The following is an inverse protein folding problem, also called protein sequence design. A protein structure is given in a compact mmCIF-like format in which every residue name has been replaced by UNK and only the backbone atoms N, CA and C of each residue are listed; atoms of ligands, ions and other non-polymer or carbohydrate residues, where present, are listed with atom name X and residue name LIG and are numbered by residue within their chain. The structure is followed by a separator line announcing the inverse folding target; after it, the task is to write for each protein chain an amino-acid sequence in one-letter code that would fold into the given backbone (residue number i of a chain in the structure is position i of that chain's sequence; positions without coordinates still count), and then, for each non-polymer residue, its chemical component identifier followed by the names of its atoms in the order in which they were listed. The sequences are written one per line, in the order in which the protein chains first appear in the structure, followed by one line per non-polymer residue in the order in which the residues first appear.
data_IF_335696528560
#
_entry.id   IF_335696528560
#
_cell.length_a   1.000
_cell.length_b   1.000
_cell.length_c   1.000
_cell.angle_alpha   90.00
_cell.angle_beta   90.00
_cell.angle_gamma   90.00
#
_symmetry.space_group_name_H-M   'P 1'
#
loop_
_entity.id
_entity.type
_entity.pdbx_description
1 polymer ?
#
# COMPACT_ATOMS: atom_id res chain seq x y z
N UNK A 1 -3.29 -12.15 -28.97
CA UNK A 1 -4.41 -11.13 -29.72
C UNK A 1 -5.68 -11.16 -28.33
N UNK A 2 -6.68 -12.29 -28.00
CA UNK A 2 -7.72 -12.27 -27.66
C UNK A 2 -7.07 -11.65 -26.07
N UNK A 3 -6.48 -12.05 -25.10
CA UNK A 3 -6.31 -11.07 -24.03
C UNK A 3 -6.14 -10.17 -23.75
N UNK A 4 -5.18 -9.77 -24.75
CA UNK A 4 -4.96 -7.87 -24.98
C UNK A 4 -6.21 -7.75 -25.05
N UNK A 5 -6.98 -7.60 -26.33
CA UNK A 5 -8.14 -7.25 -26.31
C UNK A 5 -9.05 -7.10 -25.46
N UNK A 6 -9.34 -8.15 -24.42
CA UNK A 6 -10.01 -8.23 -23.37
C UNK A 6 -9.65 -6.99 -22.45
N UNK A 7 -8.38 -7.49 -22.07
CA UNK A 7 -7.92 -6.33 -21.19
C UNK A 7 -7.92 -4.90 -21.20
N UNK A 8 -7.91 -4.59 -22.54
CA UNK A 8 -7.82 -3.35 -23.13
C UNK A 8 -9.23 -2.57 -22.91
N UNK A 9 -10.18 -3.79 -23.32
CA UNK A 9 -11.68 -3.73 -23.38
C UNK A 9 -12.14 -3.06 -21.77
N UNK A 10 -11.85 -4.08 -20.37
CA UNK A 10 -11.96 -3.96 -19.33
C UNK A 10 -11.34 -2.62 -18.80
N UNK A 11 -9.99 -2.06 -19.21
CA UNK A 11 -9.36 -1.15 -18.61
C UNK A 11 -10.50 0.15 -18.88
N UNK A 12 -11.28 0.22 -20.06
CA UNK A 12 -11.97 0.88 -20.64
C UNK A 12 -13.04 0.96 -19.74
N UNK A 13 -13.74 0.27 -18.53
CA UNK A 13 -14.99 -0.22 -18.39
C UNK A 13 -14.61 -0.22 -16.64
N UNK A 14 -13.08 0.17 -16.11
CA UNK A 14 -12.58 0.42 -15.05
C UNK A 14 -12.42 1.74 -14.73
N UNK A 15 -12.40 3.10 -15.59
CA UNK A 15 -12.11 4.20 -15.41
C UNK A 15 -13.29 4.84 -14.42
N UNK A 16 -14.33 4.33 -14.13
CA UNK A 16 -15.21 4.71 -12.63
C UNK A 16 -14.67 4.51 -11.21
N UNK A 17 -13.68 3.05 -11.39
CA UNK A 17 -13.49 3.56 -10.11
C UNK A 17 -11.38 3.80 -10.09
N UNK A 18 -10.81 4.54 -10.92
CA UNK A 18 -9.99 5.80 -10.70
C UNK A 18 -11.22 6.71 -10.05
N UNK A 19 -11.97 7.29 -10.34
CA UNK A 19 -13.01 8.38 -9.32
C UNK A 19 -13.21 8.18 -8.04
N UNK A 20 -13.45 6.88 -8.03
CA UNK A 20 -13.85 6.02 -6.66
C UNK A 20 -12.40 5.89 -5.82
N UNK A 21 -11.73 6.24 -6.63
CA UNK A 21 -10.36 6.23 -5.78
C UNK A 21 -9.83 7.59 -4.82
N UNK A 22 -9.67 7.97 -5.80
CA UNK A 22 -9.61 10.00 -5.45
C UNK A 22 -10.15 10.39 -4.60
N UNK A 23 -12.15 10.11 -4.25
CA UNK A 23 -12.55 9.60 -2.75
C UNK A 23 -12.22 9.18 -1.71
N UNK A 24 -12.08 7.92 -2.56
CA UNK A 24 -11.74 6.80 -1.35
C UNK A 24 -10.41 7.51 -0.52
N UNK A 25 -9.24 7.29 -0.85
CA UNK A 25 -7.99 7.72 -0.49
C UNK A 25 -8.90 9.21 0.91
N UNK A 26 -8.52 10.05 0.21
CA UNK A 26 -9.11 10.59 1.62
C UNK A 26 -9.96 10.41 2.72
N UNK A 27 -11.21 10.07 2.23
CA UNK A 27 -12.35 9.82 3.17
C UNK A 27 -11.26 8.43 4.24
N UNK A 28 -10.72 7.60 3.38
CA UNK A 28 -10.23 6.31 4.38
C UNK A 28 -9.03 7.61 5.39
N UNK A 29 -8.37 7.95 4.99
CA UNK A 29 -7.18 9.05 5.70
C UNK A 29 -7.80 9.93 6.55
N UNK A 30 -9.37 10.28 6.51
CA UNK A 30 -9.58 10.70 7.69
C UNK A 30 -10.15 10.11 8.62
N UNK A 31 -10.80 8.68 8.31
CA UNK A 31 -11.00 7.97 8.98
C UNK A 31 -10.34 7.66 9.75
N UNK A 32 -8.90 6.73 9.06
CA UNK A 32 -7.34 6.47 9.86
C UNK A 32 -7.01 7.52 10.63
N UNK A 33 -6.96 8.84 10.41
CA UNK A 33 -6.63 9.55 11.49
C UNK A 33 -7.25 9.92 12.37
N UNK A 34 -8.32 9.15 12.79
CA UNK A 34 -9.18 9.54 13.81
C UNK A 34 -9.44 7.98 15.15
N UNK A 35 -8.65 7.00 14.13
CA UNK A 35 -8.57 5.90 14.68
C UNK A 35 -10.43 5.54 14.70
N UNK A 36 -11.08 5.89 14.00
CA UNK A 36 -12.32 5.23 13.18
C UNK A 36 -12.19 4.18 12.51
N UNK A 37 -11.28 2.57 12.52
CA UNK A 37 -10.78 1.96 11.92
C UNK A 37 -11.86 0.89 12.05
N UNK A 38 -12.66 0.41 12.99
CA UNK A 38 -14.20 -0.64 12.56
C UNK A 38 -14.86 -0.10 12.11
N UNK A 39 -15.43 1.13 12.02
CA UNK A 39 -16.07 1.52 11.16
C UNK A 39 -15.82 1.22 9.48
N UNK A 40 -14.64 1.48 9.02
CA UNK A 40 -14.14 1.14 7.88
C UNK A 40 -13.86 -0.48 7.77
N UNK A 41 -13.35 -1.24 8.85
CA UNK A 41 -13.59 -2.77 8.28
C UNK A 41 -15.22 -3.26 7.78
N UNK A 42 -16.23 -2.54 9.39
CA UNK A 42 -17.39 -3.32 9.45
C UNK A 42 -18.49 -2.29 7.67
N UNK A 43 -17.84 -1.93 7.03
CA UNK A 43 -17.91 -0.99 5.73
C UNK A 43 -17.67 -2.07 4.86
N UNK A 44 -16.16 -2.66 4.78
CA UNK A 44 -15.77 -3.19 3.78
C UNK A 44 -15.87 -4.82 3.28
N UNK A 45 -16.25 -4.88 5.02
CA UNK A 45 -17.17 -6.24 5.22
C UNK A 45 -18.05 -6.62 4.49
N UNK A 46 -19.26 -5.75 4.79
CA UNK A 46 -20.62 -5.16 4.15
C UNK A 46 -20.53 -5.29 2.55
N UNK A 47 -19.33 -4.58 2.08
CA UNK A 47 -19.29 -4.28 0.82
C UNK A 47 -18.36 -5.92 -0.34
N UNK A 48 -17.88 -5.93 1.12
CA UNK A 48 -17.17 -7.86 0.41
C UNK A 48 -18.22 -8.89 0.18
N UNK A 49 -19.46 -8.80 1.02
CA UNK A 49 -20.78 -9.66 1.46
C UNK A 49 -21.33 -9.48 -0.41
N UNK A 50 -21.51 -8.20 -0.67
CA UNK A 50 -22.26 -7.42 -1.86
C UNK A 50 -21.84 -7.90 -3.07
N UNK A 51 -20.32 -7.73 -2.90
CA UNK A 51 -19.65 -7.53 -3.92
C UNK A 51 -19.22 -9.85 -4.35
N UNK A 52 -19.43 -10.11 -3.48
CA UNK A 52 -19.03 -11.56 -3.41
C UNK A 52 -21.19 -11.92 -4.39
N UNK A 53 -21.83 -11.64 -3.75
CA UNK A 53 -23.21 -11.64 -4.15
C UNK A 53 -23.31 -11.60 -5.68
N UNK A 54 -23.23 -10.05 -6.05
CA UNK A 54 -23.10 -9.55 -7.04
C UNK A 54 -22.38 -10.34 -8.04
N UNK A 55 -21.24 -10.12 -8.04
CA UNK A 55 -20.36 -11.01 -8.88
C UNK A 55 -21.25 -12.27 -9.00
N UNK A 56 -21.74 -13.20 -8.28
CA UNK A 56 -22.30 -14.38 -8.50
C UNK A 56 -23.55 -14.11 -9.66
N UNK A 57 -24.07 -13.23 -8.83
CA UNK A 57 -25.45 -12.86 -9.81
C UNK A 57 -25.54 -12.66 -11.43
N UNK A 58 -24.80 -11.77 -11.38
CA UNK A 58 -24.10 -10.56 -12.68
C UNK A 58 -23.03 -11.57 -13.84
N UNK A 59 -22.22 -12.09 -12.98
CA UNK A 59 -21.31 -12.79 -14.06
C UNK A 59 -21.98 -14.39 -14.36
N UNK A 60 -22.44 -15.01 -13.17
CA UNK A 60 -22.26 -16.51 -13.39
C UNK A 60 -24.06 -16.70 -13.61
N UNK A 61 -25.08 -16.07 -13.18
CA UNK A 61 -26.32 -16.27 -13.20
C UNK A 61 -26.57 -15.45 -14.31
N UNK A 62 -26.58 -15.11 -14.56
CA UNK A 62 -26.61 -13.55 -15.66
C UNK A 62 -25.86 -13.57 -17.27
N UNK A 63 -24.91 -14.44 -17.15
CA UNK A 63 -23.77 -14.11 -18.04
C UNK A 63 -23.44 -13.51 -18.38
N UNK A 64 -23.47 -12.10 -17.68
CA UNK A 64 -22.74 -10.94 -18.20
C UNK A 64 -21.09 -10.87 -18.09
N UNK A 65 -20.51 -11.84 -17.75
CA UNK A 65 -19.40 -12.41 -17.90
C UNK A 65 -17.73 -10.89 -17.41
N UNK A 66 -17.04 -10.75 -18.19
CA UNK A 66 -16.07 -9.46 -18.11
C UNK A 66 -16.68 -8.06 -17.74
N UNK A 67 -17.64 -8.06 -18.42
CA UNK A 67 -18.69 -6.79 -18.44
C UNK A 67 -19.28 -6.74 -16.68
N UNK A 68 -19.83 -7.88 -16.65
CA UNK A 68 -20.67 -7.59 -14.97
C UNK A 68 -19.13 -7.73 -13.68
N UNK A 69 -18.18 -8.31 -14.24
CA UNK A 69 -17.22 -7.97 -13.48
C UNK A 69 -16.89 -6.97 -13.26
N UNK A 70 -16.63 -6.36 -14.23
CA UNK A 70 -16.09 -4.75 -13.97
C UNK A 70 -17.68 -3.74 -13.51
N UNK A 71 -18.41 -3.96 -13.43
CA UNK A 71 -19.72 -3.43 -12.86
C UNK A 71 -19.77 -3.54 -11.40
N UNK A 72 -19.69 -4.78 -11.18
CA UNK A 72 -19.90 -5.27 -9.52
C UNK A 72 -18.45 -4.15 -8.73
N UNK A 73 -17.31 -4.41 -9.57
CA UNK A 73 -16.23 -3.93 -9.01
C UNK A 73 -16.25 -2.47 -8.41
N UNK A 74 -16.42 -1.37 -9.99
CA UNK A 74 -17.10 -0.31 -9.54
C UNK A 74 -17.87 -0.22 -8.64
N UNK A 75 -19.28 -0.80 -8.31
CA UNK A 75 -20.23 -0.39 -7.28
C UNK A 75 -19.29 -0.55 -6.06
N UNK A 76 -18.92 -1.60 -5.85
CA UNK A 76 -18.26 -1.83 -4.67
C UNK A 76 -17.50 -0.94 -4.06
N UNK A 77 -16.68 -0.16 -4.93
CA UNK A 77 -15.94 0.87 -4.72
C UNK A 77 -16.49 2.03 -3.94
N UNK A 78 -17.62 2.03 -4.73
CA UNK A 78 -18.20 3.64 -4.90
C UNK A 78 -19.39 2.95 -4.00
N UNK A 79 -19.43 1.78 -3.39
CA UNK A 79 -20.52 1.63 -2.10
C UNK A 79 -19.52 2.05 -0.82
N UNK A 80 -18.56 1.49 -0.74
CA UNK A 80 -17.00 2.25 0.01
C UNK A 80 -17.18 3.42 0.30
N UNK A 81 -17.43 4.40 -0.90
CA UNK A 81 -17.19 5.94 -0.53
C UNK A 81 -18.70 6.28 -0.19
N UNK A 82 -19.83 6.09 -0.53
CA UNK A 82 -21.09 6.61 0.19
C UNK A 82 -21.16 6.21 1.39
N UNK A 83 -20.69 4.81 1.77
CA UNK A 83 -20.95 4.46 3.02
C UNK A 83 -20.02 5.19 4.04
N UNK A 84 -18.47 5.12 4.01
CA UNK A 84 -17.73 6.34 4.91
C UNK A 84 -18.25 7.39 4.41
N UNK A 85 -18.50 7.92 3.33
CA UNK A 85 -18.84 9.83 3.57
C UNK A 85 -20.35 10.20 4.22
N UNK A 86 -21.00 8.77 4.51
CA UNK A 86 -22.31 8.78 4.99
C UNK A 86 -22.19 8.64 6.57
N UNK A 87 -21.44 7.85 7.17
CA UNK A 87 -20.53 7.55 8.43
C UNK A 87 -19.80 9.02 9.16
N UNK A 88 -19.22 9.84 7.98
CA UNK A 88 -18.41 10.93 8.25
C UNK A 88 -19.88 12.22 8.61
N UNK A 89 -20.50 12.19 8.09
CA UNK A 89 -22.01 13.12 7.82
C UNK A 89 -22.43 12.84 9.04
N UNK A 90 -23.03 11.89 9.32
CA UNK A 90 -23.55 11.01 10.73
C UNK A 90 -23.31 12.11 12.07
N UNK A 91 -22.58 12.48 12.14
CA UNK A 91 -21.92 13.51 13.05
C UNK A 91 -20.95 12.78 14.45
N UNK A 92 -20.77 11.32 13.93
CA UNK A 92 -19.22 10.72 14.84
C UNK A 92 -18.29 10.83 14.79
N UNK A 93 -17.71 11.76 13.65
CA UNK A 93 -16.20 12.34 13.63
C UNK A 93 -16.20 13.63 14.59
N UNK A 94 -17.30 14.14 15.20
CA UNK A 94 -17.30 15.63 16.09
C UNK A 94 -16.64 16.63 15.08
N UNK A 95 -16.02 17.78 16.02
CA UNK A 95 -15.62 18.52 15.38
C UNK A 95 -14.22 18.50 13.71
N UNK A 96 -13.60 17.03 13.78
CA UNK A 96 -13.17 16.83 12.82
C UNK A 96 -13.95 17.00 11.63
N UNK A 97 -15.00 17.08 11.49
CA UNK A 97 -15.86 17.44 10.34
C UNK A 97 -16.61 18.29 10.44
N UNK A 98 -16.12 19.64 9.52
CA UNK A 98 -17.12 21.16 9.80
C UNK A 98 -18.20 20.95 8.42
N UNK A 99 -17.77 20.24 7.56
CA UNK A 99 -18.28 20.50 6.15
C UNK A 99 -17.61 20.93 4.98
N UNK A 100 -18.07 21.41 4.33
CA UNK A 100 -17.49 21.71 3.01
C UNK A 100 -16.90 23.30 3.12
N UNK A 101 -15.87 23.59 2.89
CA UNK A 101 -15.65 25.08 3.10
C UNK A 101 -14.52 25.36 2.16
N UNK A 102 -14.59 26.33 1.44
CA UNK A 102 -13.07 26.99 0.70
C UNK A 102 -11.75 26.69 1.23
N UNK A 103 -12.10 26.70 2.67
CA UNK A 103 -10.78 26.51 3.32
C UNK A 103 -10.31 25.37 2.83
N UNK A 104 -10.70 24.41 2.02
CA UNK A 104 -10.12 23.24 2.02
C UNK A 104 -9.32 23.59 0.42
N UNK A 105 -9.59 24.53 -0.34
CA UNK A 105 -8.63 25.00 -1.25
C UNK A 105 -7.45 26.17 -0.98
N UNK A 106 -7.48 26.16 0.21
CA UNK A 106 -5.59 26.66 0.91
C UNK A 106 -4.70 26.17 1.09
N UNK A 107 -3.78 26.26 1.01
CA UNK A 107 -2.23 25.72 0.85
C UNK A 107 -2.59 24.36 0.05
N UNK A 108 -2.92 24.05 -1.15
CA UNK A 108 -3.40 23.20 -1.95
C UNK A 108 -1.72 22.62 -2.31
N UNK A 109 -1.25 23.80 -2.36
CA UNK A 109 0.45 23.14 -3.02
C UNK A 109 1.44 22.33 -1.74
N UNK A 110 1.02 22.41 -0.65
CA UNK A 110 2.00 21.68 0.66
C UNK A 110 1.02 20.02 0.52
N UNK A 111 -0.13 19.95 0.19
CA UNK A 111 -0.72 18.86 -0.11
C UNK A 111 -0.41 18.29 -1.17
N UNK A 112 -0.30 18.79 -2.35
CA UNK A 112 0.01 18.13 -3.59
C UNK A 112 1.47 18.17 -3.83
N UNK A 113 2.72 18.63 -3.08
CA UNK A 113 3.82 17.82 -3.12
C UNK A 113 4.03 16.93 -2.55
N UNK A 114 3.49 17.03 -0.98
CA UNK A 114 3.58 15.63 -0.14
C UNK A 114 3.14 14.20 -1.18
N UNK A 115 1.77 14.53 -1.67
CA UNK A 115 1.21 13.64 -2.49
C UNK A 115 1.98 12.51 -3.38
N UNK A 116 2.82 14.02 -4.13
CA UNK A 116 3.58 13.37 -5.16
C UNK A 116 4.73 12.78 -4.92
N UNK A 117 5.25 12.97 -3.65
CA UNK A 117 6.21 12.41 -3.11
C UNK A 117 5.62 10.84 -2.36
N UNK A 118 4.89 10.81 -1.87
CA UNK A 118 4.54 9.81 -1.49
C UNK A 118 3.92 8.35 -2.98
N UNK A 119 3.39 9.13 -3.84
CA UNK A 119 2.94 8.55 -4.83
C UNK A 119 4.13 7.71 -5.87
N UNK A 120 4.92 9.10 -5.70
CA UNK A 120 6.51 8.63 -6.93
C UNK A 120 6.95 7.50 -5.67
N UNK A 121 7.05 7.45 -4.62
CA UNK A 121 7.22 6.72 -3.73
C UNK A 121 6.86 5.06 -4.07
N UNK A 122 5.74 4.83 -3.79
CA UNK A 122 4.82 3.28 -3.88
C UNK A 122 4.94 3.18 -5.55
N UNK A 123 4.19 4.32 -6.24
CA UNK A 123 5.13 3.75 -7.53
C UNK A 123 6.44 2.91 -8.02
N UNK A 124 7.36 3.58 -7.31
CA UNK A 124 8.45 2.62 -7.42
C UNK A 124 8.62 1.28 -6.79
N UNK A 125 7.97 1.18 -5.82
CA UNK A 125 8.20 0.19 -5.66
C UNK A 125 7.25 -1.22 -6.29
N UNK A 126 6.09 -0.69 -6.82
CA UNK A 126 4.81 -1.58 -7.32
C UNK A 126 5.91 -1.61 -8.64
N UNK A 127 6.10 -0.38 -9.62
CA UNK A 127 6.78 -0.60 -10.92
C UNK A 127 8.22 -1.78 -10.99
N UNK A 128 8.98 -1.67 -9.49
CA UNK A 128 9.57 -2.51 -9.20
C UNK A 128 9.26 -3.66 -9.71
N UNK A 129 8.67 -4.47 -8.80
CA UNK A 129 7.89 -5.88 -9.42
C UNK A 129 7.48 -5.98 -10.49
N UNK A 130 6.57 -5.21 -11.11
CA UNK A 130 6.12 -4.94 -12.34
C UNK A 130 7.62 -5.41 -13.79
N UNK A 131 8.91 -4.98 -13.67
CA UNK A 131 9.55 -4.69 -14.20
C UNK A 131 9.80 -6.39 -14.11
N UNK A 132 10.56 -6.80 -12.66
CA UNK A 132 11.28 -7.93 -12.60
C UNK A 132 10.34 -9.39 -13.46
N UNK A 133 9.00 -9.14 -12.80
CA UNK A 133 7.94 -9.93 -13.44
C UNK A 133 7.89 -9.73 -14.89
N UNK A 134 7.86 -9.03 -15.57
CA UNK A 134 7.99 -8.97 -17.30
C UNK A 134 8.81 -9.43 -17.64
N UNK A 135 10.64 -9.10 -17.22
CA UNK A 135 11.81 -9.53 -17.19
C UNK A 135 11.62 -11.21 -17.23
N UNK A 136 11.10 -11.55 -16.38
CA UNK A 136 11.23 -13.70 -16.56
C UNK A 136 9.97 -13.98 -17.51
N UNK A 137 8.84 -13.34 -18.43
CA UNK A 137 8.61 -13.45 -19.27
C UNK A 137 9.62 -13.66 -20.73
N UNK A 138 10.88 -12.65 -20.46
CA UNK A 138 11.66 -13.21 -21.87
C UNK A 138 12.99 -14.81 -21.09
N UNK A 139 12.70 -15.77 -20.44
CA UNK A 139 13.71 -16.74 -20.06
C UNK A 139 12.98 -17.66 -21.23
N UNK A 140 14.20 -18.75 -21.07
CA UNK A 140 14.08 -19.73 -22.05
C UNK A 140 12.86 -20.48 -22.22
N UNK A 141 12.45 -20.47 -20.79
CA UNK A 141 10.73 -21.27 -20.57
C UNK A 141 10.07 -20.16 -20.09
N UNK A 142 9.19 -19.71 -20.62
CA UNK A 142 8.56 -18.71 -20.03
C UNK A 142 7.39 -19.08 -19.45
N UNK A 143 6.60 -20.06 -20.08
CA UNK A 143 5.53 -20.54 -19.63
C UNK A 143 5.16 -21.09 -18.13
N UNK A 144 6.15 -22.01 -17.79
CA UNK A 144 6.74 -22.74 -16.40
C UNK A 144 6.85 -21.44 -15.43
N UNK A 145 8.09 -20.20 -15.85
CA UNK A 145 8.59 -19.65 -15.10
C UNK A 145 7.52 -18.47 -14.52
N UNK A 146 6.68 -18.39 -15.73
CA UNK A 146 6.08 -16.84 -14.95
C UNK A 146 4.94 -17.75 -14.44
N UNK A 147 3.88 -18.93 -14.96
CA UNK A 147 3.53 -19.24 -13.59
C UNK A 147 3.33 -19.59 -12.13
N UNK A 148 4.77 -20.41 -12.35
CA UNK A 148 5.34 -20.69 -10.87
C UNK A 148 5.45 -19.25 -10.37
N UNK A 149 5.96 -18.58 -10.74
CA UNK A 149 6.34 -17.09 -10.22
C UNK A 149 4.61 -16.11 -10.17
N UNK A 150 3.49 -16.30 -10.94
CA UNK A 150 2.29 -16.11 -10.44
C UNK A 150 1.95 -16.65 -9.67
N UNK A 151 2.37 -17.98 -9.36
CA UNK A 151 1.24 -18.71 -8.02
C UNK A 151 2.21 -17.70 -6.94
N UNK A 152 3.80 -17.70 -6.89
CA UNK A 152 4.44 -16.82 -5.55
C UNK A 152 3.75 -15.62 -5.33
N UNK A 153 4.12 -15.20 -6.25
CA UNK A 153 3.58 -13.63 -6.26
C UNK A 153 2.34 -13.06 -5.84
N UNK A 154 0.80 -14.68 -6.26
CA UNK A 154 -0.27 -13.88 -5.17
C UNK A 154 -0.19 -14.44 -3.90
N UNK A 155 0.95 -15.23 -3.80
CA UNK A 155 0.94 -15.83 -2.35
C UNK A 155 1.16 -14.59 -1.34
N UNK A 156 2.36 -13.87 -1.98
CA UNK A 156 2.57 -13.22 -1.19
C UNK A 156 2.28 -11.83 -1.17
N UNK A 157 1.72 -10.98 -2.26
CA UNK A 157 0.35 -10.43 -2.17
C UNK A 157 -0.60 -10.65 -1.07
N UNK A 158 -1.11 -11.69 -1.05
CA UNK A 158 -1.57 -12.07 0.15
C UNK A 158 -1.15 -11.88 1.36
N UNK A 159 0.08 -12.15 1.50
CA UNK A 159 0.82 -11.74 2.81
C UNK A 159 1.36 -10.47 3.12
N UNK A 160 1.27 -9.33 2.13
CA UNK A 160 1.34 -8.17 1.73
C UNK A 160 0.57 -7.76 2.21
N UNK A 161 -0.84 -7.94 2.31
CA UNK A 161 -1.81 -6.82 2.44
C UNK A 161 -2.15 -6.53 4.33
N UNK A 162 -1.64 -7.70 5.01
CA UNK A 162 -1.36 -7.58 6.55
C UNK A 162 -0.01 -7.13 6.79
N UNK A 163 1.00 -6.45 6.26
CA UNK A 163 2.03 -5.55 5.86
C UNK A 163 1.37 -4.21 5.95
N UNK A 164 0.55 -4.46 4.92
CA UNK A 164 -0.33 -2.49 4.35
C UNK A 164 -1.28 -2.36 5.23
N UNK A 165 -1.90 -3.39 6.35
CA UNK A 165 -2.52 -2.74 7.20
C UNK A 165 -1.56 -2.16 8.62
N UNK A 166 -0.71 -2.88 8.47
CA UNK A 166 0.60 -2.52 9.77
C UNK A 166 1.38 -1.12 8.84
N UNK A 167 1.29 -0.75 7.63
CA UNK A 167 2.05 0.36 7.39
C UNK A 167 1.10 1.58 8.02
N UNK A 168 -0.16 1.57 7.73
CA UNK A 168 -1.38 2.18 7.88
C UNK A 168 -1.37 2.48 9.34
N UNK A 169 -1.32 1.44 10.29
CA UNK A 169 -1.44 1.65 11.49
C UNK A 169 -0.18 2.34 12.28
N UNK A 170 1.19 2.38 11.75
CA UNK A 170 2.37 3.14 11.67
C UNK A 170 2.21 4.41 11.30
N UNK A 171 1.71 4.27 10.09
CA UNK A 171 1.85 6.02 9.61
C UNK A 171 0.55 6.80 10.39
N UNK A 172 -0.12 6.21 11.09
CA UNK A 172 -1.13 6.62 11.74
C UNK A 172 -0.73 7.31 13.21
N UNK A 173 -0.40 5.89 13.66
CA UNK A 173 0.32 6.06 15.25
C UNK A 173 1.38 7.15 15.29
N UNK A 174 2.46 7.09 14.68
CA UNK A 174 3.84 8.04 14.32
C UNK A 174 3.26 9.23 14.62
N UNK A 175 2.59 9.55 13.23
CA UNK A 175 1.82 10.84 12.86
C UNK A 175 1.47 11.62 14.27
N UNK A 176 0.43 10.89 15.05
CA UNK A 176 -0.38 11.37 16.01
C UNK A 176 0.24 11.66 17.08
N UNK A 177 1.13 10.70 17.44
CA UNK A 177 2.09 10.82 18.99
C UNK A 177 3.20 12.36 18.72
N UNK A 178 4.09 12.02 17.02
CA UNK A 178 4.72 13.33 16.90
C UNK A 178 4.13 13.89 17.02
N UNK A 179 2.84 14.34 16.42
CA UNK A 179 1.68 15.95 16.67
C UNK A 179 1.51 16.65 18.09
N UNK A 180 1.21 15.17 18.83
CA UNK A 180 1.29 15.31 20.12
C UNK A 180 2.20 15.89 20.97
N UNK A 181 3.32 15.75 20.93
CA UNK A 181 4.61 16.22 20.94
C UNK A 181 4.98 14.77 22.01
N UNK A 182 4.49 13.46 21.65
CA UNK A 182 4.86 12.10 22.34
C UNK A 182 6.66 11.58 22.18
N UNK A 183 7.28 11.94 21.78
CA UNK A 183 8.60 11.50 21.19
C UNK A 183 9.01 9.91 21.46
N UNK A 184 8.85 10.13 22.95
CA UNK A 184 9.32 8.31 23.10
C UNK A 184 7.57 7.10 22.57
N UNK A 185 6.55 7.80 22.86
CA UNK A 185 5.69 6.78 22.30
C UNK A 185 5.85 7.06 20.86
N UNK A 186 5.94 7.68 20.25
CA UNK A 186 5.83 7.57 18.97
C UNK A 186 6.94 6.32 18.24
N UNK A 187 8.30 6.81 19.19
CA UNK A 187 9.32 5.59 19.00
C UNK A 187 9.04 4.03 19.80
N UNK A 188 8.31 3.89 21.02
CA UNK A 188 8.00 2.99 21.13
C UNK A 188 6.90 2.08 20.02
N UNK A 189 6.06 2.70 19.57
CA UNK A 189 4.71 2.18 18.59
C UNK A 189 5.38 1.83 17.15
N UNK A 190 6.69 2.67 17.27
CA UNK A 190 7.39 1.29 15.91
C UNK A 190 8.06 0.28 15.81
N UNK A 191 8.41 0.21 17.37
CA UNK A 191 9.09 -0.78 18.16
C UNK A 191 8.08 -1.94 18.08
N UNK A 192 7.32 -1.54 18.57
CA UNK A 192 6.10 -3.14 18.83
C UNK A 192 5.34 -2.93 17.68
N UNK A 193 5.26 -2.37 16.78
CA UNK A 193 4.48 -2.39 15.23
C UNK A 193 5.85 -3.27 14.44
N UNK A 194 7.10 -3.11 14.58
CA UNK A 194 7.94 -3.88 13.66
C UNK A 194 7.99 -4.89 14.20
N UNK A 195 8.09 -5.13 15.57
CA UNK A 195 8.14 -7.01 16.44
C UNK A 195 6.65 -7.15 15.79
N UNK A 196 5.48 -7.10 15.98
CA UNK A 196 4.84 -7.60 15.76
C UNK A 196 4.48 -7.92 13.93
N UNK A 197 4.50 -6.98 13.13
CA UNK A 197 4.94 -7.73 11.70
C UNK A 197 5.88 -8.64 11.82
N UNK A 198 7.03 -8.78 11.74
CA UNK A 198 8.27 -9.66 12.09
C UNK A 198 7.81 -11.40 12.62
N UNK A 199 7.02 -11.11 13.80
CA UNK A 199 6.33 -12.33 14.30
C UNK A 199 5.03 -13.08 13.24
N UNK A 200 4.47 -11.81 12.60
CA UNK A 200 3.55 -11.97 11.14
C UNK A 200 4.14 -12.47 10.32
N UNK A 201 5.02 -12.31 9.96
CA UNK A 201 5.88 -12.46 8.43
C UNK A 201 6.66 -14.12 8.79
N UNK A 202 6.80 -14.15 10.34
CA UNK A 202 7.84 -15.61 10.31
C UNK A 202 6.61 -16.82 10.83
N UNK A 203 4.85 -16.29 11.07
CA UNK A 203 3.96 -17.24 11.42
C UNK A 203 4.33 -17.40 9.98
N UNK A 204 3.38 -16.60 9.30
CA UNK A 204 3.31 -16.82 7.65
C UNK A 204 4.39 -18.00 6.95
N UNK A 205 5.67 -17.54 7.02
CA UNK A 205 6.83 -18.00 6.48
C UNK A 205 6.97 -19.98 6.53
N UNK A 206 6.61 -19.54 8.45
CA UNK A 206 6.92 -21.40 8.38
C UNK A 206 5.38 -21.53 8.20
N UNK A 207 4.41 -21.49 8.12
CA UNK A 207 3.24 -22.16 7.19
C UNK A 207 3.37 -22.66 6.17
N UNK A 208 3.95 -21.72 4.99
CA UNK A 208 4.43 -22.14 3.96
C UNK A 208 5.93 -23.03 3.83
N UNK A 209 6.66 -23.58 4.69
CA UNK A 209 7.60 -23.74 4.34
C UNK A 209 7.05 -25.24 4.93
N UNK A 210 6.36 -25.50 5.82
CA UNK A 210 5.93 -26.53 6.24
C UNK A 210 4.83 -27.28 5.02
N UNK A 211 3.96 -26.46 4.66
CA UNK A 211 3.30 -27.10 3.65
C UNK A 211 3.80 -26.54 2.40
N UNK A 212 5.08 -26.59 2.17
CA UNK A 212 5.42 -26.43 0.66
C UNK A 212 5.33 -27.41 -0.26
N UNK A 213 5.00 -28.90 0.27
CA UNK A 213 5.05 -30.36 -0.42
C UNK A 213 3.05 -30.22 -0.84
N UNK A 214 2.41 -29.48 -0.25
CA UNK A 214 1.42 -29.79 -0.69
C UNK A 214 0.26 -28.26 -1.46
N UNK A 215 0.27 -27.31 -1.17
CA UNK A 215 -0.17 -26.22 -1.04
C UNK A 215 0.06 -25.90 -3.03
N UNK A 216 1.45 -26.29 -3.35
CA UNK A 216 1.73 -26.22 -5.16
C UNK A 216 0.56 -26.84 -5.85
N UNK A 217 -0.04 -27.74 -5.53
CA UNK A 217 -1.34 -28.78 -5.52
C UNK A 217 -2.69 -27.99 -5.58
N UNK A 218 -2.96 -26.97 -4.60
CA UNK A 218 -4.48 -25.95 -5.41
C UNK A 218 -4.37 -25.19 -6.32
N UNK A 219 -2.91 -24.88 -7.07
CA UNK A 219 -2.65 -23.39 -7.80
C UNK A 219 -2.66 -24.27 -9.58
N UNK A 220 -2.16 -25.44 -9.16
CA UNK A 220 -1.78 -25.64 -10.92
C UNK A 220 -1.52 -27.78 -11.10
N UNK A 221 -1.95 -27.93 -11.83
CA UNK A 221 -2.07 -29.77 -12.15
C UNK A 221 -0.99 -29.73 -12.78
N UNK A 222 0.38 -28.81 -13.48
CA UNK A 222 1.32 -29.22 -14.03
C UNK A 222 2.68 -29.30 -13.29
N UNK A 223 3.02 -30.82 -13.41
CA UNK A 223 4.36 -31.11 -12.09
C UNK A 223 5.23 -30.36 -12.56
N UNK A 224 5.40 -29.71 -13.72
CA UNK A 224 7.02 -28.94 -13.91
C UNK A 224 6.49 -27.35 -13.00
N UNK A 225 5.57 -26.76 -12.93
CA UNK A 225 5.03 -25.34 -11.96
C UNK A 225 5.06 -26.06 -10.64
N UNK A 226 4.46 -27.13 -10.10
CA UNK A 226 4.70 -27.69 -8.87
C UNK A 226 6.32 -28.25 -8.54
N UNK A 227 7.05 -28.62 -9.22
CA UNK A 227 8.75 -28.13 -9.07
C UNK A 227 9.36 -27.45 -8.71
N UNK A 228 8.79 -26.29 -10.20
CA UNK A 228 9.22 -24.63 -9.57
C UNK A 228 8.64 -24.44 -8.46
N UNK A 229 7.86 -23.93 -7.88
CA UNK A 229 7.11 -23.47 -6.84
C UNK A 229 7.77 -24.28 -5.68
N UNK A 230 7.87 -25.54 -5.17
CA UNK A 230 8.58 -25.89 -4.40
C UNK A 230 10.06 -25.59 -4.36
N UNK A 231 10.72 -25.25 -5.48
CA UNK A 231 12.37 -24.91 -5.04
C UNK A 231 12.08 -23.34 -4.83
N UNK A 232 11.28 -22.67 -5.25
CA UNK A 232 11.10 -21.29 -4.66
C UNK A 232 10.45 -20.78 -3.71
N UNK A 233 9.72 -21.72 -2.83
CA UNK A 233 9.26 -21.80 -1.38
C UNK A 233 9.83 -20.91 -0.75
N UNK A 234 11.40 -21.36 -0.56
CA UNK A 234 12.22 -21.10 0.55
C UNK A 234 12.37 -19.50 0.42
N UNK A 235 12.33 -18.73 -0.89
CA UNK A 235 12.87 -17.62 -1.65
C UNK A 235 11.69 -16.67 -1.19
N UNK A 236 9.83 -17.18 -1.19
CA UNK A 236 9.18 -17.15 -0.98
C UNK A 236 9.25 -16.77 0.36
N UNK A 237 9.15 -17.72 1.47
CA UNK A 237 9.20 -17.70 2.77
C UNK A 237 10.31 -16.38 3.44
N UNK A 238 11.13 -16.44 2.89
CA UNK A 238 11.92 -15.02 3.16
C UNK A 238 11.24 -13.78 2.94
N UNK A 239 11.08 -13.76 1.20
CA UNK A 239 10.43 -12.14 0.71
C UNK A 239 9.21 -12.14 1.21
N UNK A 240 7.97 -13.21 2.14
CA UNK A 240 7.55 -12.78 3.18
C UNK A 240 8.01 -12.01 4.48
N UNK A 241 8.56 -12.44 4.79
CA UNK A 241 9.58 -12.02 6.22
C UNK A 241 9.97 -10.54 6.01
N UNK A 242 10.77 -10.41 5.05
CA UNK A 242 11.00 -9.24 4.20
C UNK A 242 10.10 -7.87 4.32
N UNK A 243 8.88 -8.60 3.22
CA UNK A 243 7.71 -7.69 2.91
C UNK A 243 7.12 -7.29 3.92
N UNK A 244 7.17 -8.07 5.15
CA UNK A 244 6.23 -7.64 5.84
C UNK A 244 6.83 -6.44 7.20
N UNK A 245 8.48 -6.49 7.26
CA UNK A 245 8.80 -5.64 7.93
C UNK A 245 9.05 -4.11 7.05
N UNK A 246 9.58 -4.39 5.70
CA UNK A 246 9.84 -3.45 4.66
C UNK A 246 8.76 -2.04 4.92
N UNK A 247 7.22 -2.66 4.62
CA UNK A 247 5.94 -1.62 4.20
C UNK A 247 5.48 -0.90 6.04
N UNK A 248 6.01 -1.18 7.13
CA UNK A 248 5.92 -1.05 8.41
C UNK A 248 6.74 0.11 8.68
N UNK A 249 8.05 0.28 7.89
CA UNK A 249 9.16 0.94 7.89
C UNK A 249 8.99 2.26 7.12
N UNK A 250 7.72 1.67 5.74
CA UNK A 250 7.60 3.01 4.95
C UNK A 250 6.84 3.68 5.58
N UNK A 251 5.77 2.70 6.38
CA UNK A 251 4.68 3.65 7.16
C UNK A 251 5.10 4.64 8.56
N UNK A 252 6.15 4.03 9.06
CA UNK A 252 7.07 5.05 9.75
C UNK A 252 7.49 6.55 8.81
N UNK A 253 8.06 6.40 7.80
CA UNK A 253 8.62 7.30 7.18
C UNK A 253 7.02 8.36 6.36
N UNK A 254 6.37 7.75 6.43
CA UNK A 254 5.02 8.41 6.01
C UNK A 254 4.49 9.26 7.17
N UNK A 255 4.19 8.42 8.35
CA UNK A 255 4.14 9.40 9.49
C UNK A 255 4.99 10.05 9.90
N UNK A 256 6.02 10.17 9.80
CA UNK A 256 7.34 11.23 10.09
C UNK A 256 7.66 12.71 9.15
N UNK A 257 6.75 12.09 7.75
CA UNK A 257 7.28 12.96 6.96
C UNK A 257 8.41 12.71 6.31
N UNK A 258 9.19 11.24 6.02
CA UNK A 258 10.44 11.05 5.19
C UNK A 258 9.92 10.78 3.43
N UNK A 259 9.04 10.61 3.36
CA UNK A 259 8.79 10.52 1.73
C UNK A 259 9.53 10.68 0.81
N UNK A 260 9.99 12.01 0.40
CA UNK A 260 11.11 12.00 -0.30
C UNK A 260 12.51 11.68 -0.43
N UNK A 261 13.05 11.50 1.08
CA UNK A 261 14.46 10.62 1.25
C UNK A 261 13.99 9.86 1.00
N UNK A 262 13.10 8.64 1.21
CA UNK A 262 12.68 7.29 0.68
C UNK A 262 12.38 7.02 -0.55
N UNK A 263 11.51 7.71 -1.50
CA UNK A 263 11.84 8.21 -2.98
C UNK A 263 13.42 8.06 -3.65
N UNK A 264 13.86 8.62 -2.98
CA UNK A 264 15.39 8.71 -3.76
C UNK A 264 16.17 6.88 -3.20
N UNK A 265 15.89 6.76 -2.05
CA UNK A 265 16.66 5.36 -1.53
C UNK A 265 16.20 4.41 -2.51
N UNK A 266 14.26 4.16 -2.79
CA UNK A 266 13.88 3.58 -3.54
C UNK A 266 14.67 3.55 -5.16
N UNK A 267 14.68 4.41 -5.49
CA UNK A 267 15.60 4.88 -6.74
C UNK A 267 17.06 3.83 -6.78
N UNK A 268 17.64 4.48 -6.29
CA UNK A 268 18.89 3.28 -5.81
C UNK A 268 18.84 1.92 -5.50
N UNK A 269 18.00 1.54 -4.47
CA UNK A 269 17.97 0.32 -4.03
C UNK A 269 17.41 -0.55 -5.54
N UNK A 270 16.30 -0.02 -5.92
CA UNK A 270 15.32 -1.01 -6.83
C UNK A 270 16.00 -1.15 -7.91
N UNK A 271 16.30 0.19 -8.57
CA UNK A 271 16.78 1.00 -10.27
C UNK A 271 18.14 0.71 -10.45
N UNK A 272 18.91 1.03 -9.42
CA UNK A 272 20.63 0.98 -9.98
C UNK A 272 21.25 -0.03 -9.44
N UNK A 273 20.68 -0.67 -8.41
CA UNK A 273 21.11 -2.15 -7.91
C UNK A 273 20.06 -3.38 -7.93
N UNK A 274 18.74 -3.62 -7.83
CA UNK A 274 17.75 -4.31 -7.73
C UNK A 274 17.79 -5.30 -9.18
N UNK A 275 17.04 -4.15 -9.98
CA UNK A 275 17.22 -4.58 -11.54
C UNK A 275 18.38 -5.11 -12.20
N UNK A 276 19.62 -4.50 -12.13
CA UNK A 276 20.54 -4.84 -12.59
C UNK A 276 20.73 -6.12 -12.07
N UNK A 277 20.90 -6.34 -10.67
CA UNK A 277 21.81 -7.73 -10.55
C UNK A 277 20.48 -8.53 -10.47
N UNK A 278 19.03 -8.56 -10.73
CA UNK A 278 18.43 -9.66 -11.25
C UNK A 278 18.27 -9.98 -12.49
N UNK A 279 18.48 -9.09 -13.11
CA UNK A 279 19.24 -9.18 -14.84
C UNK A 279 20.38 -9.72 -15.13
N UNK A 280 21.50 -9.69 -14.31
CA UNK A 280 22.74 -10.31 -14.07
C UNK A 280 22.79 -11.70 -14.33
N UNK A 281 22.01 -11.85 -12.91
CA UNK A 281 21.77 -12.80 -12.36
C UNK A 281 20.82 -14.11 -13.04
N UNK A 282 19.53 -13.76 -13.53
CA UNK A 282 18.45 -14.55 -14.48
C UNK A 282 19.16 -14.67 -15.89
N UNK A 283 19.67 -13.81 -16.29
CA UNK A 283 20.20 -14.34 -17.99
C UNK A 283 21.31 -14.18 -18.05
N UNK A 284 22.60 -13.72 -17.34
CA UNK A 284 24.29 -13.63 -17.80
C UNK A 284 24.43 -15.06 -16.75
N UNK A 285 24.01 -15.42 -15.71
CA UNK A 285 24.53 -16.19 -15.00
C UNK A 285 23.78 -17.84 -15.17
N UNK A 286 22.54 -17.47 -15.96
CA UNK A 286 21.65 -18.48 -16.55
C UNK A 286 20.63 -19.23 -14.96
N UNK A 287 20.89 -18.07 -14.27
CA UNK A 287 19.96 -18.49 -12.94
C UNK A 287 18.25 -18.81 -12.94
N UNK A 288 17.88 -18.10 -14.10
CA UNK A 288 16.32 -17.83 -14.39
C UNK A 288 15.91 -17.09 -13.81
N UNK A 289 14.39 -17.61 -13.50
CA UNK A 289 13.71 -16.79 -12.20
C UNK A 289 14.14 -16.79 -11.19
N UNK A 290 15.04 -17.69 -10.54
CA UNK A 290 15.99 -17.55 -9.20
C UNK A 290 16.77 -15.82 -9.22
N UNK A 291 17.61 -16.02 -10.42
CA UNK A 291 17.75 -14.58 -10.42
C UNK A 291 17.60 -13.28 -10.16
N UNK A 292 16.51 -13.50 -11.17
CA UNK A 292 15.04 -12.27 -10.96
C UNK A 292 15.02 -12.07 -9.79
N UNK A 293 14.46 -13.01 -9.26
CA UNK A 293 13.81 -12.88 -7.62
C UNK A 293 14.86 -12.91 -6.83
N UNK A 294 16.55 -13.38 -6.81
CA UNK A 294 17.15 -12.32 -6.02
C UNK A 294 17.54 -11.20 -6.53
N UNK A 295 17.01 -10.90 -7.67
CA UNK A 295 17.32 -9.05 -7.61
C UNK A 295 16.31 -8.61 -7.16
N UNK A 296 15.30 -8.79 -6.73
CA UNK A 296 13.75 -8.07 -6.24
C UNK A 296 13.96 -8.56 -4.64
N UNK A 297 14.64 -9.47 -4.12
CA UNK A 297 14.73 -9.87 -2.83
C UNK A 297 15.89 -8.76 -2.26
N UNK A 298 17.34 -8.24 -3.42
CA UNK A 298 18.24 -7.92 -2.64
C UNK A 298 17.84 -6.22 -2.18
N UNK A 299 17.38 -5.71 -3.61
CA UNK A 299 16.88 -4.62 -3.15
C UNK A 299 16.12 -3.98 -2.69
N UNK A 300 14.99 -5.12 -2.15
CA UNK A 300 14.45 -4.61 -0.62
C UNK A 300 14.98 -5.08 0.82
N UNK A 301 15.68 -6.32 0.26
CA UNK A 301 16.60 -6.06 1.49
C UNK A 301 17.44 -4.94 1.91
N UNK A 302 18.23 -4.25 1.22
CA UNK A 302 19.00 -3.10 0.95
C UNK A 302 18.39 -2.13 1.35
N UNK A 303 16.93 -1.74 1.00
CA UNK A 303 16.19 -0.52 0.87
C UNK A 303 15.78 -0.79 2.59
N UNK A 304 15.17 -2.09 3.15
CA UNK A 304 14.88 -2.42 4.89
C UNK A 304 16.07 -1.96 5.60
N UNK A 305 17.17 -1.96 5.32
CA UNK A 305 18.26 -2.12 6.12
C UNK A 305 18.75 -0.51 6.24
N UNK A 306 18.14 0.27 4.95
CA UNK A 306 18.87 1.89 5.24
C UNK A 306 17.17 1.99 5.58
N UNK A 307 16.20 1.91 5.73
CA UNK A 307 14.83 2.50 6.31
C UNK A 307 15.23 2.02 8.05
N UNK A 308 15.49 0.99 8.30
CA UNK A 308 15.79 0.44 9.94
C UNK A 308 16.83 1.52 10.31
N UNK A 309 17.99 1.67 9.87
CA UNK A 309 19.13 2.81 10.08
C UNK A 309 18.55 3.76 10.70
N UNK A 310 18.01 4.38 9.23
CA UNK A 310 17.46 6.09 9.53
C UNK A 310 16.50 6.08 10.61
N UNK A 311 15.77 5.18 10.99
CA UNK A 311 14.62 5.29 11.87
C UNK A 311 15.15 4.83 13.34
N UNK A 312 16.64 4.13 13.33
CA UNK A 312 16.88 3.44 14.52
C UNK A 312 18.12 5.22 15.03
N UNK A 313 18.68 5.70 14.11
CA UNK A 313 19.10 7.32 14.01
C UNK A 313 18.72 8.01 14.14
N UNK A 314 17.08 8.33 14.09
CA UNK A 314 16.19 9.29 14.16
C UNK A 314 16.31 9.97 15.43
N UNK A 315 16.11 10.96 15.82
CA UNK A 315 16.20 12.37 17.06
C UNK A 315 14.80 12.50 17.19
N UNK A 316 13.95 11.18 17.97
CA UNK A 316 12.08 11.67 17.84
C UNK A 316 12.13 12.99 18.53
N UNK A 317 12.90 13.38 19.24
CA UNK A 317 12.40 14.74 20.32
C UNK A 317 12.45 16.02 18.50
N UNK A 318 13.06 15.80 17.68
CA UNK A 318 13.51 16.74 16.56
C UNK A 318 12.44 16.63 15.92
N UNK A 319 12.14 15.28 15.85
CA UNK A 319 10.97 14.79 14.99
C UNK A 319 9.44 15.90 15.24
N UNK A 320 9.25 15.72 16.36
CA UNK A 320 8.06 16.04 17.22
C UNK A 320 8.16 17.51 17.33
N UNK A 321 9.11 18.09 17.82
CA UNK A 321 9.43 19.41 17.43
C UNK A 321 9.23 20.45 15.83
N UNK A 322 9.57 19.54 15.01
CA UNK A 322 9.53 19.99 13.47
C UNK A 322 7.68 19.72 13.33
N UNK A 323 7.44 18.43 13.75
CA UNK A 323 5.95 17.89 13.48
C UNK A 323 5.05 19.52 13.99
N UNK A 324 5.08 19.70 15.24
CA UNK A 324 4.99 20.86 15.53
C UNK A 324 4.40 22.58 15.01
N UNK A 325 6.22 22.50 14.81
CA UNK A 325 5.93 24.03 14.22
C UNK A 325 5.38 23.22 12.37
N UNK A 326 4.95 22.42 11.76
CA UNK A 326 4.17 22.52 10.69
C UNK A 326 2.66 22.48 11.03
N UNK A 327 2.24 21.88 12.20
CA UNK A 327 1.13 22.49 13.14
C UNK A 327 0.72 23.14 13.28
N UNK A 328 1.34 24.33 13.76
CA UNK A 328 1.62 25.55 14.06
C UNK A 328 1.34 26.42 12.74
N UNK A 329 2.04 26.19 11.98
CA UNK A 329 2.33 26.98 10.48
C UNK A 329 0.59 26.67 9.80
N UNK A 330 0.18 25.42 9.79
CA UNK A 330 -1.02 25.40 9.86
C UNK A 330 -2.36 25.94 10.52
N UNK A 331 -2.39 26.08 11.57
CA UNK A 331 -3.27 26.49 12.11
C UNK A 331 -3.15 28.41 12.53
N UNK A 332 -1.83 28.82 12.77
CA UNK A 332 -1.41 30.44 12.32
C UNK A 332 -1.91 30.87 11.10
N UNK A 333 -1.70 30.20 9.72
CA UNK A 333 -2.47 30.21 8.75
C UNK A 333 -3.87 30.39 8.29
N UNK A 334 -4.36 29.98 9.16
CA UNK A 334 -5.81 29.64 9.79
C UNK A 334 -6.54 30.78 10.39
N UNK A 335 -6.18 30.93 11.64
CA UNK A 335 -6.51 32.20 12.54
C UNK A 335 -5.92 33.69 11.86
N UNK A 336 -4.91 33.94 11.73
CA UNK A 336 -4.77 35.56 10.89
C UNK A 336 -5.80 35.71 9.86
N UNK A 337 -5.59 35.00 8.97
CA UNK A 337 -6.96 35.14 7.79
C UNK A 337 -8.24 35.08 8.46
N UNK A 338 -8.47 34.47 9.13
CA UNK A 338 -10.02 34.33 9.97
C UNK A 338 -10.20 36.12 10.56
N UNK A 339 -9.29 36.65 11.56
CA UNK A 339 -9.30 37.50 11.95
C UNK A 339 -9.10 38.82 11.16
N UNK A 340 -8.63 38.96 9.69
CA UNK A 340 -8.12 39.27 8.49
C UNK A 340 -9.76 39.47 7.70
N UNK A 341 -10.74 38.37 7.97
CA UNK A 341 -12.09 37.73 7.17
C UNK A 341 -13.15 38.75 8.11
N UNK A 342 -12.77 38.74 9.29
CA UNK A 342 -13.83 39.41 10.72
C UNK A 342 -13.13 40.56 10.35
N UNK A 343 -12.33 41.44 10.25
CA UNK A 343 -12.31 42.44 9.84
C UNK A 343 -12.43 43.53 8.64
N UNK A 344 -12.46 42.26 7.92
CA UNK A 344 -12.83 43.08 6.37
C UNK A 344 -14.79 43.05 5.91
N UNK A 345 -15.53 42.41 7.15
CA UNK A 345 -16.69 42.29 7.00
C UNK A 345 -17.53 42.46 8.12
N UNK A 346 -17.45 43.82 8.96
CA UNK A 346 -17.95 43.29 10.34
C UNK A 346 -19.81 43.62 10.01
N UNK A 347 -20.17 43.63 9.15
CA UNK A 347 -21.60 43.40 9.11
C UNK A 347 -22.75 42.84 8.59
N UNK A 348 -22.27 41.07 8.57
CA UNK A 348 -22.70 40.16 8.55
C UNK A 348 -23.08 39.12 9.32
N UNK A 349 -23.25 39.79 10.69
CA UNK A 349 -24.13 38.82 12.10
C UNK A 349 -25.73 39.25 11.69
#
# INVERSE_FOLDING_TARGET
DNIAQAAGTFAIWMIPQLFAYAINFPLAKFLQAQSKMMAMAVIAFAALIFHTFFSWLLMLKLGWGLAGAALVLNMSWWFINVAQFLYICSGTCGRAWSGFSMKAFENLWGFVRLSIASAVMICLEVWYYMALILFAGYLKNPEVSVDGLSICMNILGWAVMVSFGFNAATSVRVANELGAGHPRTAKISVVVVVVCSFIVGVIFSLILIVSRKHYPYAFTSSPDVRKLVYQLTPLLAFSIVNNNVQPVLTGVAIGAGWQTIVAYINIACFYIFGIPLGLILGYKLDLGVKGIWFGMITGTVVQTVILFFMTYRTNWNKEASDAEVRIKKWRGAAEDKASDAENTYPHLQ
#
